data_IF_388777534218
#
_entry.id   IF_388777534218
#
_cell.length_a   1.000
_cell.length_b   1.000
_cell.length_c   1.000
_cell.angle_alpha   90.00
_cell.angle_beta   90.00
_cell.angle_gamma   90.00
#
_symmetry.space_group_name_H-M   'P 1'
#
loop_
_entity.id
_entity.type
_entity.pdbx_description
1 polymer ?
#
# COMPACT_ATOMS: atom_id res chain seq x y z
N UNK A 1 -0.02 -11.32 0.65
CA UNK A 1 0.22 -10.63 -0.23
C UNK A 1 -1.45 -10.20 -1.17
N UNK A 2 -2.22 -11.35 -1.37
CA UNK A 2 -3.25 -10.67 -2.43
C UNK A 2 -4.27 -10.33 -1.50
N UNK A 3 -4.21 -9.97 -0.33
CA UNK A 3 -5.61 -9.51 0.36
C UNK A 3 -4.92 -7.68 0.51
N UNK A 4 -4.11 -7.75 0.67
CA UNK A 4 -3.24 -6.62 0.55
C UNK A 4 -3.37 -5.47 -0.48
N UNK A 5 -2.93 -6.54 -1.51
CA UNK A 5 -3.14 -5.90 -2.99
C UNK A 5 -5.02 -5.53 -3.29
N UNK A 6 -6.02 -6.27 -2.90
CA UNK A 6 -7.17 -6.39 -3.32
C UNK A 6 -7.69 -5.41 -2.10
N UNK A 7 -6.93 -4.82 -0.59
CA UNK A 7 -7.50 -3.86 -0.13
C UNK A 7 -7.15 -2.52 -0.78
N UNK A 8 -6.05 -2.69 -1.40
CA UNK A 8 -5.32 -1.58 -2.17
C UNK A 8 -6.00 -0.99 -3.29
N UNK A 9 -7.02 -2.11 -4.02
CA UNK A 9 -7.61 -1.88 -4.75
C UNK A 9 -9.46 -1.30 -4.69
N UNK A 10 -9.68 -1.67 -3.64
CA UNK A 10 -10.76 -1.23 -3.04
C UNK A 10 -10.49 -0.06 -2.52
N UNK A 11 -9.63 0.41 -1.52
CA UNK A 11 -9.69 1.99 -1.34
C UNK A 11 -8.87 3.13 -2.57
N UNK A 12 -8.65 2.51 -3.50
CA UNK A 12 -8.40 3.26 -4.56
C UNK A 12 -10.06 3.18 -5.66
N UNK A 13 -10.80 2.19 -5.61
CA UNK A 13 -12.10 2.53 -6.14
C UNK A 13 -12.57 3.20 -5.57
N UNK A 14 -12.66 4.29 -4.73
CA UNK A 14 -13.01 5.57 -4.39
C UNK A 14 -12.29 6.98 -5.04
N UNK A 15 -11.35 6.78 -5.63
CA UNK A 15 -10.21 7.74 -6.31
C UNK A 15 -9.43 7.94 -5.00
N UNK A 16 -8.43 8.71 -5.47
CA UNK A 16 -7.21 9.05 -4.36
C UNK A 16 -6.48 9.03 -6.05
N UNK A 17 -5.42 10.49 -5.41
CA UNK A 17 -3.80 10.59 -6.17
C UNK A 17 -2.37 10.47 -5.23
N UNK A 18 -2.49 9.46 -3.84
CA UNK A 18 -1.87 9.31 -2.89
C UNK A 18 -1.95 8.00 -2.62
N UNK A 19 -0.90 6.70 -2.49
CA UNK A 19 -1.24 5.71 -1.61
C UNK A 19 -0.07 5.81 -0.71
N UNK A 20 -0.21 6.08 0.71
CA UNK A 20 0.55 5.64 1.70
C UNK A 20 0.81 4.09 2.15
N UNK A 21 2.37 3.59 2.24
CA UNK A 21 1.95 2.50 2.63
C UNK A 21 3.01 2.25 3.78
N UNK A 22 2.88 1.81 4.70
CA UNK A 22 3.93 1.79 6.32
C UNK A 22 4.28 0.84 6.42
N UNK A 23 5.25 0.29 6.64
CA UNK A 23 5.91 -1.58 6.71
C UNK A 23 5.99 -1.29 8.20
N UNK A 24 5.23 -2.00 8.68
CA UNK A 24 5.64 -2.66 10.37
C UNK A 24 6.68 -3.51 10.90
N UNK A 25 6.78 -3.91 12.11
CA UNK A 25 7.64 -5.05 12.51
C UNK A 25 7.60 -6.50 11.99
N UNK A 26 8.16 -7.08 11.44
CA UNK A 26 7.56 -8.42 10.16
C UNK A 26 7.27 -8.61 8.95
N UNK A 27 6.97 -6.73 8.89
CA UNK A 27 6.73 -6.33 7.38
C UNK A 27 7.81 -6.77 6.48
N UNK A 28 7.46 -6.80 4.96
CA UNK A 28 8.26 -7.03 4.11
C UNK A 28 8.07 -6.14 2.98
N UNK A 29 9.22 -5.57 2.65
CA UNK A 29 9.32 -4.90 1.61
C UNK A 29 8.72 -5.07 -0.02
N UNK A 30 8.90 -6.04 -0.06
CA UNK A 30 8.43 -6.94 -1.55
C UNK A 30 6.88 -6.79 -1.44
N UNK A 31 6.19 -7.11 0.16
CA UNK A 31 5.18 -6.87 -0.60
C UNK A 31 4.26 -5.18 -0.58
N UNK A 32 5.11 -4.42 0.14
CA UNK A 32 4.82 -3.26 0.15
C UNK A 32 4.70 -2.86 -1.85
N UNK A 33 6.08 -2.95 -1.95
CA UNK A 33 6.03 -3.11 -3.55
C UNK A 33 4.90 -3.52 -4.37
N UNK A 34 4.73 -5.08 -4.43
CA UNK A 34 3.57 -5.29 -4.81
C UNK A 34 2.38 -4.59 -4.57
N UNK A 35 2.07 -4.36 -3.29
CA UNK A 35 0.79 -3.11 -3.48
C UNK A 35 1.22 -1.79 -4.73
N UNK A 36 2.45 -1.14 -4.01
CA UNK A 36 2.66 -0.16 -5.11
C UNK A 36 2.30 -0.62 -6.52
N UNK A 37 2.90 -1.48 -7.04
CA UNK A 37 2.44 -1.92 -8.77
C UNK A 37 1.16 -2.51 -8.67
N UNK A 38 0.18 -3.07 -7.79
CA UNK A 38 -0.99 -3.09 -7.96
C UNK A 38 -1.58 -1.44 -7.78
N UNK A 39 -1.31 -1.07 -7.39
CA UNK A 39 -1.94 0.50 -7.27
C UNK A 39 -1.90 1.52 -8.50
N UNK A 40 -0.52 1.48 -9.10
CA UNK A 40 0.15 1.96 -10.36
C UNK A 40 -1.12 0.98 -11.50
N UNK A 41 -0.94 -0.09 -11.49
CA UNK A 41 -2.04 -0.67 -12.01
C UNK A 41 -3.22 -0.33 -13.11
N UNK A 42 -3.95 0.46 -11.19
CA UNK A 42 -5.12 0.95 -10.89
C UNK A 42 -5.34 2.34 -11.55
N UNK A 43 -4.34 3.09 -11.06
CA UNK A 43 -3.94 4.46 -11.23
C UNK A 43 -2.54 4.88 -11.66
N UNK A 44 -2.47 4.80 -12.90
CA UNK A 44 -0.75 4.74 -13.22
C UNK A 44 -0.42 6.51 -12.61
N UNK A 45 -0.95 7.34 -12.56
CA UNK A 45 -0.75 8.87 -12.04
C UNK A 45 -0.85 8.98 -10.49
N UNK A 46 -0.81 7.69 -9.40
CA UNK A 46 -0.97 7.43 -8.30
C UNK A 46 0.34 7.76 -7.60
N UNK A 47 0.77 8.65 -7.07
CA UNK A 47 2.00 8.36 -5.98
C UNK A 47 1.87 7.62 -4.88
N UNK A 48 3.15 7.24 -5.07
CA UNK A 48 3.02 6.11 -3.74
C UNK A 48 4.33 6.28 -2.97
N UNK A 49 3.79 6.67 -1.46
CA UNK A 49 4.92 6.79 -0.35
C UNK A 49 5.42 5.20 0.33
N UNK A 50 6.76 4.99 0.19
CA UNK A 50 6.49 3.80 1.18
C UNK A 50 7.88 4.08 2.43
N UNK A 51 7.09 3.94 3.60
CA UNK A 51 7.64 3.98 4.54
C UNK A 51 8.17 3.14 5.40
N UNK A 52 9.24 3.28 6.06
CA UNK A 52 9.79 2.25 7.15
C UNK A 52 9.11 1.99 8.97
N UNK A 53 8.25 2.19 9.11
CA UNK A 53 7.35 2.61 10.05
C UNK A 53 7.46 1.40 11.68
N UNK A 54 7.99 0.99 11.59
CA UNK A 54 8.23 -0.49 12.71
C UNK A 54 7.06 -0.80 13.59
N UNK A 55 6.10 -0.08 13.05
CA UNK A 55 4.80 -0.67 14.14
C UNK A 55 4.74 -1.91 14.58
N UNK A 56 4.49 -2.49 15.59
CA UNK A 56 4.18 -3.85 16.50
C UNK A 56 3.26 -4.63 15.83
N UNK A 57 2.15 -3.94 15.64
CA UNK A 57 1.34 -5.01 15.43
C UNK A 57 0.35 -5.35 13.86
N UNK A 58 0.86 -4.55 13.14
CA UNK A 58 0.38 -4.51 11.67
C UNK A 58 1.84 -4.64 10.49
N UNK A 59 1.77 -5.28 9.81
CA UNK A 59 3.38 -5.89 9.25
C UNK A 59 2.76 -4.87 7.92
N UNK A 60 1.63 -4.24 7.63
CA UNK A 60 1.20 -3.72 6.61
C UNK A 60 0.07 -2.46 7.21
N UNK A 61 0.40 -0.80 6.89
CA UNK A 61 -0.98 -0.05 7.04
C UNK A 61 -0.66 0.50 5.30
N UNK A 62 -2.18 0.89 5.15
CA UNK A 62 -2.45 1.40 4.12
C UNK A 62 -3.17 2.59 4.13
N UNK A 63 -2.79 3.67 3.20
CA UNK A 63 -3.91 5.17 3.38
C UNK A 63 -3.93 5.59 2.03
N UNK A 64 -5.04 6.29 1.83
CA UNK A 64 -5.16 6.61 0.61
C UNK A 64 -5.55 8.11 0.82
N UNK A 65 -5.36 9.05 0.04
CA UNK A 65 -5.99 10.43 -0.15
C UNK A 65 -6.64 10.66 -1.40
#
# INVERSE_FOLDING_TARGET
>A
MQAACDTATLMLGEGGDLLTIVIGEGGDLALAEAVSATAQSVNPNIEVSIIHGGQAWYPLLLGVE
#
